data_IF_068508742763
#
_entry.id   IF_068508742763
#
_cell.length_a   1.000
_cell.length_b   1.000
_cell.length_c   1.000
_cell.angle_alpha   90.00
_cell.angle_beta   90.00
_cell.angle_gamma   90.00
#
_symmetry.space_group_name_H-M   'P 1'
#
loop_
_entity.id
_entity.type
_entity.pdbx_description
1 polymer ?
#
# COMPACT_ATOMS: atom_id res chain seq x y z
N UNK A 1 0.15 0.54 19.86
CA UNK A 1 1.03 -0.18 19.35
C UNK A 1 0.45 -1.47 19.68
N UNK A 2 0.18 -2.84 19.59
CA UNK A 2 0.22 -4.11 20.10
C UNK A 2 0.43 -5.33 18.82
N UNK A 3 1.30 -6.07 19.05
CA UNK A 3 1.49 -7.24 18.38
C UNK A 3 0.56 -8.97 18.32
N UNK A 4 0.45 -9.10 16.84
CA UNK A 4 0.02 -10.19 16.72
C UNK A 4 1.06 -11.18 15.97
N UNK A 5 1.55 -12.53 16.94
CA UNK A 5 2.38 -13.23 16.53
C UNK A 5 3.71 -12.33 15.69
N UNK A 6 4.21 -11.39 16.54
CA UNK A 6 5.87 -11.04 15.91
C UNK A 6 4.90 -9.72 15.10
N UNK A 7 4.08 -9.24 14.61
CA UNK A 7 3.89 -8.09 13.75
C UNK A 7 3.24 -7.07 14.31
N UNK A 8 3.79 -6.19 14.23
CA UNK A 8 3.51 -4.91 14.84
C UNK A 8 2.04 -4.35 14.33
N UNK A 9 0.76 -3.75 15.15
CA UNK A 9 -0.43 -3.07 14.17
C UNK A 9 -1.19 -2.15 15.02
N UNK A 10 -1.94 -0.96 14.78
CA UNK A 10 -2.49 -0.43 15.76
C UNK A 10 -3.39 -0.76 16.63
N UNK A 11 -3.53 -0.45 18.07
CA UNK A 11 -3.68 -0.83 18.83
C UNK A 11 -5.48 -1.63 18.46
N UNK A 12 -6.19 -0.66 17.63
CA UNK A 12 -7.42 -0.76 17.32
C UNK A 12 -8.34 -1.64 16.56
N UNK A 13 -6.70 -1.82 15.37
CA UNK A 13 -6.53 -3.32 14.28
C UNK A 13 -6.41 -4.18 15.68
N UNK A 14 -5.91 -4.36 16.28
CA UNK A 14 -5.43 -5.77 16.75
C UNK A 14 -6.62 -5.82 17.64
N UNK A 15 -7.62 -4.90 18.25
CA UNK A 15 -8.84 -5.05 19.06
C UNK A 15 -9.81 -5.48 18.03
N UNK A 16 -10.35 -5.17 16.79
CA UNK A 16 -11.12 -5.39 15.88
C UNK A 16 -10.93 -7.16 15.22
N UNK A 17 -9.28 -7.19 15.36
CA UNK A 17 -9.05 -8.53 14.81
C UNK A 17 -9.31 -9.80 15.69
N UNK A 18 -9.39 -9.28 17.50
CA UNK A 18 -10.25 -10.39 18.41
C UNK A 18 -11.54 -10.80 18.82
N UNK A 19 -12.05 -9.90 17.67
CA UNK A 19 -13.75 -10.14 17.31
C UNK A 19 -13.87 -11.32 16.22
N UNK A 20 -12.64 -11.26 15.12
CA UNK A 20 -13.15 -12.30 14.56
C UNK A 20 -12.59 -14.05 15.10
N UNK A 21 -13.71 -14.89 15.62
CA UNK A 21 -13.74 -15.52 16.47
C UNK A 21 -14.45 -16.78 15.85
N UNK A 22 -15.60 -16.33 14.95
CA UNK A 22 -16.45 -16.99 14.89
C UNK A 22 -16.55 -17.02 13.08
N UNK A 23 -17.76 -18.32 12.78
CA UNK A 23 -17.97 -18.34 11.15
C UNK A 23 -18.68 -16.85 10.79
N UNK A 24 -18.38 -16.54 9.18
CA UNK A 24 -18.78 -15.38 9.07
C UNK A 24 -17.91 -14.71 8.12
N UNK A 25 -18.45 -13.41 7.32
CA UNK A 25 -17.77 -12.81 6.04
C UNK A 25 -17.14 -11.73 7.10
N UNK A 26 -15.82 -11.08 6.92
CA UNK A 26 -15.09 -10.34 7.06
C UNK A 26 -14.32 -9.47 6.25
N UNK A 27 -14.40 -8.10 6.35
CA UNK A 27 -13.69 -7.64 5.38
C UNK A 27 -12.61 -6.59 5.77
N UNK A 28 -11.17 -7.11 6.13
CA UNK A 28 -10.01 -6.59 6.20
C UNK A 28 -9.91 -4.98 5.76
N UNK A 29 -10.11 -3.99 6.13
CA UNK A 29 -10.24 -2.85 4.67
C UNK A 29 -8.75 -2.07 5.51
N UNK A 30 -8.24 -1.14 4.29
CA UNK A 30 -6.99 -0.29 4.58
C UNK A 30 -5.87 -0.53 3.81
N UNK A 31 -5.15 1.03 3.90
CA UNK A 31 -4.27 1.11 3.04
C UNK A 31 -3.07 -0.28 2.50
N UNK A 32 -2.85 -0.42 0.84
CA UNK A 32 -2.00 -1.11 0.81
C UNK A 32 -0.40 -1.58 1.27
N UNK A 33 0.62 -2.23 1.94
CA UNK A 33 1.73 -2.39 2.50
C UNK A 33 1.69 -2.50 3.90
N UNK A 34 0.26 -2.75 4.67
CA UNK A 34 -0.44 -2.63 5.88
C UNK A 34 -0.50 -3.57 7.03
N UNK A 35 -0.10 -4.86 6.40
CA UNK A 35 0.06 -6.51 6.54
C UNK A 35 -1.17 -7.12 6.85
N UNK A 36 -2.29 -6.91 6.05
CA UNK A 36 -3.52 -6.83 6.39
C UNK A 36 -3.54 -8.78 6.03
N UNK A 37 -3.20 -9.28 4.89
CA UNK A 37 -2.84 -10.48 4.04
C UNK A 37 -2.22 -11.10 5.29
N UNK A 38 -1.09 -10.45 5.88
CA UNK A 38 -0.65 -11.84 7.15
C UNK A 38 -1.61 -11.31 8.41
N UNK A 39 -2.22 -10.79 8.66
CA UNK A 39 -3.06 -10.56 9.27
C UNK A 39 -4.25 -12.09 9.28
N UNK A 40 -4.60 -11.63 8.04
CA UNK A 40 -5.57 -12.79 7.19
C UNK A 40 -5.15 -14.16 8.13
N UNK A 41 -4.04 -14.38 7.49
CA UNK A 41 -2.95 -15.60 7.29
C UNK A 41 -3.03 -16.34 8.94
N UNK A 42 -2.54 -15.35 10.13
CA UNK A 42 -2.66 -15.73 11.67
C UNK A 42 -3.51 -15.76 12.16
N UNK A 43 -4.87 -15.03 11.99
CA UNK A 43 -6.13 -15.15 12.04
C UNK A 43 -6.74 -16.54 11.28
N UNK A 44 -6.61 -17.08 10.36
CA UNK A 44 -7.06 -18.08 9.54
C UNK A 44 -6.44 -19.40 10.47
N UNK A 45 -5.14 -19.07 10.78
CA UNK A 45 -4.00 -20.29 11.41
C UNK A 45 -4.86 -20.56 13.14
N UNK A 46 -5.06 -19.34 13.43
CA UNK A 46 -5.39 -19.58 14.88
C UNK A 46 -7.34 -19.70 15.10
N UNK A 47 -7.86 -19.90 13.76
CA UNK A 47 -9.48 -20.20 13.74
C UNK A 47 -9.23 -21.87 13.28
N UNK A 48 -8.16 -22.32 12.27
CA UNK A 48 -8.07 -23.59 12.50
C UNK A 48 -7.74 -24.11 13.23
N UNK A 49 -6.54 -23.56 13.96
CA UNK A 49 -5.65 -24.35 15.59
C UNK A 49 -5.07 -24.69 14.97
N UNK A 50 -4.13 -24.72 13.31
CA UNK A 50 -3.29 -25.56 12.95
C UNK A 50 -2.55 -24.65 11.70
N UNK A 51 -1.52 -24.86 11.26
CA UNK A 51 -0.79 -24.30 9.83
C UNK A 51 -1.24 -24.25 8.72
N UNK A 52 -1.62 -23.38 8.10
CA UNK A 52 -2.00 -23.14 6.85
C UNK A 52 -1.33 -24.18 5.29
N UNK A 53 -0.52 -24.35 5.73
CA UNK A 53 0.23 -25.10 4.72
C UNK A 53 -0.38 -26.37 4.50
N UNK A 54 -0.08 -26.82 3.01
CA UNK A 54 -1.30 -27.72 2.86
C UNK A 54 -2.53 -28.57 4.04
N UNK A 55 -3.02 -27.19 4.22
CA UNK A 55 -4.45 -27.45 5.40
C UNK A 55 -6.31 -27.69 4.55
N UNK A 56 -6.11 -28.67 4.48
CA UNK A 56 -7.51 -28.85 3.70
C UNK A 56 -8.68 -28.08 3.75
N UNK A 57 -8.76 -27.82 4.68
CA UNK A 57 -9.57 -26.43 5.64
C UNK A 57 -9.37 -24.94 5.25
N UNK A 58 -8.32 -24.89 4.10
CA UNK A 58 -7.59 -23.31 4.39
C UNK A 58 -7.93 -23.26 2.59
N UNK A 59 -8.63 -22.31 1.90
CA UNK A 59 -8.47 -21.66 0.86
C UNK A 59 -7.48 -20.20 0.59
N UNK A 60 -6.56 -19.97 -0.39
CA UNK A 60 -6.50 -18.79 -0.37
C UNK A 60 -6.48 -18.40 -1.84
N UNK A 61 -7.70 -17.54 -2.03
CA UNK A 61 -7.80 -17.05 -3.66
C UNK A 61 -7.11 -15.40 -3.81
N UNK A 62 -6.67 -15.17 -4.40
CA UNK A 62 -5.46 -14.27 -4.80
C UNK A 62 -5.35 -14.01 -6.59
N UNK A 63 -4.74 -12.77 -7.11
CA UNK A 63 -4.71 -12.53 -8.51
C UNK A 63 -4.35 -13.15 -9.57
N UNK A 64 -4.47 -13.70 -10.42
CA UNK A 64 -3.63 -14.81 -11.31
C UNK A 64 -2.38 -13.86 -11.92
N UNK A 65 -1.05 -13.61 -12.17
CA UNK A 65 -0.14 -13.31 -12.92
C UNK A 65 -0.58 -12.68 -13.88
N UNK A 66 -1.37 -13.16 -14.71
CA UNK A 66 -1.66 -13.24 -16.15
C UNK A 66 -2.47 -11.81 -15.99
N UNK A 67 -3.77 -11.96 -15.55
CA UNK A 67 -4.78 -11.26 -15.72
C UNK A 67 -4.86 -10.02 -14.92
N UNK A 68 -3.99 -10.13 -13.48
CA UNK A 68 -4.31 -9.15 -12.10
C UNK A 68 -5.38 -8.64 -11.97
N UNK A 69 -6.54 -10.00 -11.82
CA UNK A 69 -7.94 -9.90 -11.28
C UNK A 69 -8.54 -11.36 -11.02
N UNK A 70 -9.03 -11.38 -10.21
CA UNK A 70 -9.88 -12.41 -9.75
C UNK A 70 -11.21 -12.75 -10.46
N UNK A 71 -11.51 -13.70 -11.13
CA UNK A 71 -12.28 -13.97 -12.38
C UNK A 71 -13.85 -14.60 -11.29
N UNK A 72 -14.30 -14.80 -12.76
CA UNK A 72 -15.83 -15.81 -11.99
C UNK A 72 -15.54 -17.34 -11.51
N UNK A 73 -14.23 -17.95 -12.13
CA UNK A 73 -13.85 -19.03 -12.24
C UNK A 73 -13.26 -19.08 -10.68
N UNK A 74 -12.39 -18.11 -10.10
CA UNK A 74 -12.06 -18.04 -8.91
C UNK A 74 -12.81 -18.50 -7.77
N UNK A 75 -14.23 -18.01 -7.93
CA UNK A 75 -15.32 -18.05 -7.12
C UNK A 75 -15.97 -19.40 -7.16
N UNK A 76 -15.90 -20.06 -8.97
CA UNK A 76 -16.57 -21.56 -8.84
C UNK A 76 -15.62 -22.30 -7.89
N UNK A 77 -14.14 -21.53 -7.78
CA UNK A 77 -13.70 -22.63 -7.11
C UNK A 77 -13.93 -22.84 -5.36
N UNK A 78 -14.15 -21.37 -5.05
CA UNK A 78 -14.71 -21.18 -3.76
C UNK A 78 -15.77 -22.10 -2.97
N UNK A 79 -17.19 -22.03 -3.85
CA UNK A 79 -17.89 -22.97 -4.12
C UNK A 79 -17.71 -24.03 -3.62
N UNK A 80 -16.89 -24.94 -4.47
CA UNK A 80 -16.65 -26.03 -4.73
C UNK A 80 -16.02 -26.35 -3.36
N UNK A 81 -14.95 -25.18 -2.73
CA UNK A 81 -14.48 -25.56 -1.49
C UNK A 81 -15.19 -25.60 -0.10
N UNK A 82 -15.93 -25.01 -0.59
CA UNK A 82 -16.98 -24.64 0.97
C UNK A 82 -18.27 -25.74 0.82
N UNK A 83 -18.72 -25.88 -0.30
CA UNK A 83 -19.92 -27.21 -0.37
C UNK A 83 -19.37 -28.16 0.64
N UNK A 84 -17.85 -28.49 0.62
CA UNK A 84 -17.09 -29.76 1.14
C UNK A 84 -17.56 -29.71 2.80
N UNK A 85 -17.95 -30.70 3.28
CA UNK A 85 -17.35 -30.38 4.89
C UNK A 85 -15.86 -30.46 5.86
N UNK A 86 -15.70 -29.92 6.63
CA UNK A 86 -14.80 -29.90 6.76
C UNK A 86 -13.76 -31.05 7.25
N UNK A 87 -12.57 -31.16 6.89
CA UNK A 87 -11.90 -32.49 6.92
C UNK A 87 -11.28 -32.27 8.64
N UNK A 88 -10.81 -31.33 9.06
CA UNK A 88 -9.44 -31.20 10.61
C UNK A 88 -10.66 -30.37 11.47
N UNK A 89 -10.94 -29.42 10.98
CA UNK A 89 -11.99 -28.28 11.81
C UNK A 89 -12.96 -28.44 12.51
N UNK A 90 -13.72 -27.43 12.84
CA UNK A 90 -15.08 -27.02 13.11
C UNK A 90 -15.34 -26.70 12.22
N UNK A 91 -14.65 -25.76 10.83
CA UNK A 91 -15.55 -25.25 9.77
C UNK A 91 -14.38 -24.96 8.64
N UNK A 92 -14.65 -23.92 7.65
CA UNK A 92 -13.29 -23.70 6.83
C UNK A 92 -12.68 -22.53 6.76
N UNK A 93 -11.59 -21.83 6.21
CA UNK A 93 -11.57 -20.81 6.17
C UNK A 93 -11.14 -20.13 4.79
N UNK A 94 -11.60 -19.59 4.39
CA UNK A 94 -11.02 -19.08 2.89
C UNK A 94 -10.33 -17.42 3.27
N UNK A 95 -9.62 -16.95 2.50
CA UNK A 95 -8.55 -15.75 2.29
C UNK A 95 -8.68 -15.36 1.03
N UNK A 96 -9.63 -14.25 0.53
CA UNK A 96 -9.29 -13.31 -0.99
C UNK A 96 -8.20 -12.23 -0.74
N UNK A 97 -7.44 -12.44 -0.80
CA UNK A 97 -6.31 -10.92 -1.27
C UNK A 97 -6.97 -10.29 -2.56
N UNK A 98 -6.32 -8.99 -2.15
CA UNK A 98 -6.88 -7.92 -3.03
C UNK A 98 -8.11 -8.38 -3.89
N UNK A 99 -8.99 -7.99 -2.54
CA UNK A 99 -10.80 -8.15 -3.20
C UNK A 99 -11.31 -7.20 -3.93
N UNK A 100 -10.89 -5.99 -4.22
CA UNK A 100 -11.22 -5.29 -4.83
C UNK A 100 -10.34 -5.06 -6.06
N UNK A 101 -9.88 -6.24 -6.32
CA UNK A 101 -9.41 -6.80 -7.73
C UNK A 101 -10.48 -8.22 -8.48
N UNK A 102 -11.89 -8.37 -7.59
CA UNK A 102 -12.83 -8.93 -8.02
C UNK A 102 -13.09 -8.58 -9.15
N UNK A 103 -13.69 -9.35 -10.71
CA UNK A 103 -14.66 -8.62 -11.87
C UNK A 103 -16.25 -8.41 -10.94
N UNK A 104 -16.90 -7.71 -11.89
CA UNK A 104 -18.09 -7.59 -11.63
C UNK A 104 -18.80 -8.64 -11.58
N UNK A 105 -18.39 -9.69 -12.43
CA UNK A 105 -19.18 -10.98 -12.44
C UNK A 105 -18.74 -11.88 -11.36
N UNK A 106 -17.51 -11.82 -10.59
CA UNK A 106 -16.97 -12.48 -9.92
C UNK A 106 -17.61 -11.82 -8.34
N UNK A 107 -18.05 -10.76 -8.04
CA UNK A 107 -18.54 -9.80 -7.11
C UNK A 107 -19.85 -10.47 -7.22
N UNK A 108 -20.57 -10.39 -7.98
CA UNK A 108 -22.01 -10.83 -7.52
C UNK A 108 -22.33 -12.12 -7.74
N UNK A 109 -20.96 -12.98 -8.72
CA UNK A 109 -21.15 -14.62 -7.69
C UNK A 109 -21.27 -14.87 -6.26
N UNK A 110 -20.07 -13.98 -5.72
CA UNK A 110 -19.74 -13.92 -4.31
C UNK A 110 -20.53 -13.98 -3.61
N UNK A 111 -21.50 -13.04 -3.89
CA UNK A 111 -23.20 -12.37 -2.90
C UNK A 111 -23.66 -13.83 -2.74
N UNK A 112 -23.79 -14.68 -3.88
CA UNK A 112 -24.27 -15.99 -3.67
C UNK A 112 -24.08 -16.59 -2.75
N UNK A 113 -22.88 -16.78 -2.31
CA UNK A 113 -21.92 -17.85 -1.69
C UNK A 113 -22.12 -17.18 -0.03
N UNK A 114 -22.18 -15.72 -0.32
CA UNK A 114 -22.33 -15.14 1.22
C UNK A 114 -23.49 -15.21 1.78
N UNK A 115 -24.64 -15.07 0.83
CA UNK A 115 -26.10 -15.52 1.68
C UNK A 115 -26.62 -16.98 2.02
N UNK A 116 -25.35 -18.55 0.72
CA UNK A 116 -26.32 -19.41 1.00
C UNK A 116 -24.51 -19.76 2.30
N UNK A 117 -23.68 -19.80 2.71
CA UNK A 117 -23.22 -20.29 3.36
C UNK A 117 -22.52 -19.44 4.62
N UNK A 118 -22.96 -18.43 5.16
CA UNK A 118 -22.91 -17.47 6.08
C UNK A 118 -22.90 -18.44 7.69
N UNK A 119 -23.18 -19.34 7.85
CA UNK A 119 -22.90 -20.14 9.27
C UNK A 119 -21.94 -21.13 9.18
N UNK A 120 -21.17 -21.46 8.55
CA UNK A 120 -20.57 -22.57 8.05
C UNK A 120 -19.09 -22.38 7.77
N UNK A 121 -18.47 -21.35 6.90
CA UNK A 121 -16.82 -20.72 6.89
C UNK A 121 -16.65 -19.31 6.70
N UNK A 122 -15.89 -19.23 7.44
CA UNK A 122 -15.20 -17.87 7.66
C UNK A 122 -14.54 -17.35 6.04
N UNK A 123 -15.04 -16.54 5.98
CA UNK A 123 -14.57 -15.56 4.39
C UNK A 123 -14.05 -14.60 5.42
N UNK A 124 -12.46 -14.21 4.45
CA UNK A 124 -12.60 -13.36 4.74
C UNK A 124 -11.46 -12.16 3.64
N UNK A 125 -11.74 -10.95 3.22
CA UNK A 125 -12.21 -10.65 2.06
C UNK A 125 -10.87 -9.21 1.91
N UNK A 126 -10.02 -9.11 2.21
CA UNK A 126 -8.56 -8.64 2.19
C UNK A 126 -8.90 -7.31 0.78
N UNK A 127 -9.01 -5.70 1.52
CA UNK A 127 -9.38 -4.90 0.31
C UNK A 127 -8.43 -3.44 0.96
N UNK A 128 -8.03 -2.89 -0.19
CA UNK A 128 -7.67 -1.86 0.06
C UNK A 128 -8.46 -0.40 -0.67
N UNK A 129 -9.63 -0.15 -1.67
CA UNK A 129 -10.73 -0.25 -2.01
C UNK A 129 -12.16 -0.87 -1.64
N UNK A 130 -12.91 0.01 -2.06
CA UNK A 130 -14.37 -0.34 -1.23
C UNK A 130 -14.79 -1.62 -2.15
N UNK A 131 -15.35 -2.42 -2.32
CA UNK A 131 -16.10 -3.43 -2.70
C UNK A 131 -17.76 -2.69 -3.17
N UNK A 132 -18.44 -3.88 -3.74
CA UNK A 132 -19.69 -3.31 -4.27
C UNK A 132 -20.71 -3.08 -3.10
N UNK A 133 -21.44 -2.46 -2.34
CA UNK A 133 -22.39 -2.29 -1.24
C UNK A 133 -22.93 -3.42 -0.74
N UNK A 134 -23.78 -4.83 -1.81
CA UNK A 134 -23.92 -5.42 -1.48
C UNK A 134 -23.33 -6.78 -0.77
N UNK A 135 -21.59 -6.11 -1.17
CA UNK A 135 -21.02 -7.36 -0.29
C UNK A 135 -20.32 -6.49 1.03
N UNK A 136 -20.44 -5.56 0.30
CA UNK A 136 -19.77 -4.82 1.80
C UNK A 136 -21.02 -4.87 2.94
N UNK A 137 -22.50 -4.63 2.93
CA UNK A 137 -23.01 -4.87 3.64
C UNK A 137 -23.63 -6.44 4.30
N UNK A 138 -22.68 -7.53 3.84
CA UNK A 138 -22.44 -8.49 4.20
C UNK A 138 -21.67 -8.90 5.27
N UNK A 139 -20.85 -7.98 5.09
CA UNK A 139 -19.36 -8.19 5.86
C UNK A 139 -18.75 -7.25 6.95
N UNK A 140 -18.49 -8.15 8.21
CA UNK A 140 -17.84 -7.12 9.02
C UNK A 140 -17.06 -6.42 9.15
N UNK A 141 -16.72 -5.14 8.66
CA UNK A 141 -15.37 -4.03 8.37
C UNK A 141 -14.66 -4.40 9.81
N UNK A 142 -13.44 -5.14 9.69
CA UNK A 142 -12.32 -5.04 10.06
C UNK A 142 -11.29 -3.82 10.08
N UNK A 143 -10.98 -2.82 10.33
CA UNK A 143 -10.08 -1.87 9.77
C UNK A 143 -8.67 -1.48 10.54
N UNK A 144 -7.85 -1.63 9.21
CA UNK A 144 -6.50 -1.18 9.54
C UNK A 144 -5.75 0.06 9.50
N UNK A 145 -5.18 0.40 10.46
CA UNK A 145 -4.91 1.77 10.68
C UNK A 145 -3.25 1.61 10.72
N UNK A 146 -2.64 2.83 9.97
CA UNK A 146 -1.42 3.23 10.40
C UNK A 146 -0.66 3.17 11.50
N UNK A 147 0.44 3.08 11.44
CA UNK A 147 0.97 3.26 12.89
C UNK A 147 1.68 4.68 13.06
N UNK A 148 1.58 4.84 14.11
CA UNK A 148 2.43 6.36 14.01
C UNK A 148 3.99 6.39 14.24
N UNK A 149 4.59 7.59 13.94
CA UNK A 149 6.40 7.48 13.93
C UNK A 149 6.91 6.91 15.24
N UNK A 150 6.14 7.04 15.96
CA UNK A 150 6.98 6.23 17.69
C UNK A 150 6.47 5.16 17.54
N UNK A 151 5.20 4.74 17.09
CA UNK A 151 4.90 3.29 17.07
C UNK A 151 5.82 2.19 16.56
N UNK A 152 6.13 2.37 15.23
CA UNK A 152 7.46 2.43 14.40
C UNK A 152 8.53 2.18 14.74
N UNK A 153 9.03 3.45 15.81
CA UNK A 153 10.36 3.06 16.41
C UNK A 153 10.58 2.03 17.35
N UNK A 154 9.10 1.61 17.82
CA UNK A 154 9.13 0.37 18.90
C UNK A 154 9.69 -0.95 18.18
N UNK A 155 9.28 -1.09 16.72
CA UNK A 155 9.41 -2.31 15.82
C UNK A 155 10.72 -2.19 14.98
N UNK A 156 11.50 -1.02 14.65
CA UNK A 156 11.87 -1.02 13.30
C UNK A 156 13.17 -0.06 14.19
N UNK A 157 14.25 -1.15 14.36
CA UNK A 157 15.51 -0.75 14.68
C UNK A 157 16.24 0.23 13.63
N UNK A 158 16.98 1.01 13.70
CA UNK A 158 17.50 2.28 13.07
C UNK A 158 16.60 2.87 12.12
N UNK A 159 14.85 3.06 12.43
CA UNK A 159 13.93 3.66 11.65
C UNK A 159 14.69 5.12 11.08
N UNK A 160 14.81 4.84 9.68
CA UNK A 160 15.00 6.21 8.78
C UNK A 160 13.67 6.84 8.54
N UNK A 161 14.30 8.11 9.39
CA UNK A 161 12.88 9.13 9.74
C UNK A 161 12.16 9.73 8.38
N UNK A 162 12.75 9.76 7.05
CA UNK A 162 12.35 10.04 5.87
C UNK A 162 11.58 9.02 5.20
N UNK A 163 11.83 7.83 5.48
CA UNK A 163 11.49 6.24 4.43
C UNK A 163 10.36 6.01 5.48
N UNK A 164 10.69 6.92 6.87
CA UNK A 164 9.07 6.26 7.85
C UNK A 164 7.49 7.18 7.46
N UNK A 165 8.23 8.95 7.10
CA UNK A 165 7.62 9.76 6.41
C UNK A 165 6.75 8.93 4.85
N UNK A 166 7.69 8.65 4.36
CA UNK A 166 7.10 8.28 2.50
C UNK A 166 6.54 6.78 3.14
N UNK A 167 6.40 6.18 3.97
CA UNK A 167 5.41 4.68 4.07
C UNK A 167 4.32 5.18 4.59
N UNK A 168 4.11 6.28 5.24
CA UNK A 168 2.64 6.34 5.62
C UNK A 168 2.48 5.89 6.94
N UNK A 169 3.64 5.14 8.38
CA UNK A 169 3.14 4.15 8.96
C UNK A 169 2.81 3.32 8.42
N UNK A 170 3.51 2.43 7.21
CA UNK A 170 2.80 1.03 7.26
C UNK A 170 4.41 -0.05 7.36
N UNK A 171 4.78 -0.81 7.87
CA UNK A 171 5.57 -1.21 8.06
C UNK A 171 5.67 -1.88 7.08
N UNK A 172 5.18 -3.15 6.10
CA UNK A 172 5.32 -3.51 5.21
C UNK A 172 5.75 -3.11 3.85
N UNK A 173 4.92 -1.22 3.44
CA UNK A 173 5.70 -0.34 2.27
C UNK A 173 7.13 -0.36 3.46
N UNK A 174 7.52 0.30 3.98
CA UNK A 174 8.57 0.94 4.75
C UNK A 174 9.64 -0.32 4.48
N UNK A 175 9.26 -1.46 4.55
CA UNK A 175 10.10 -2.53 4.27
C UNK A 175 10.59 -2.32 2.99
N UNK A 176 9.50 -2.67 2.07
CA UNK A 176 9.49 -3.08 0.87
C UNK A 176 10.79 -1.42 0.08
N UNK A 177 10.89 -0.38 0.73
CA UNK A 177 11.69 1.07 0.41
C UNK A 177 12.90 0.43 0.52
N UNK A 178 12.84 -0.06 1.78
CA UNK A 178 14.39 -0.17 2.21
C UNK A 178 15.03 -1.22 1.30
N UNK A 179 13.93 -2.63 1.38
CA UNK A 179 14.30 -3.42 0.66
C UNK A 179 14.80 -3.09 -0.92
N UNK A 180 14.47 -1.78 -1.65
CA UNK A 180 14.70 -1.71 -3.09
C UNK A 180 15.65 -1.13 -3.45
N UNK A 181 16.71 -1.90 -4.00
CA UNK A 181 18.13 -1.58 -3.88
C UNK A 181 18.27 0.40 -4.75
N UNK A 182 18.65 1.13 -4.16
CA UNK A 182 19.18 2.78 -4.02
C UNK A 182 17.87 3.34 -4.18
N UNK A 183 16.42 2.86 -3.93
CA UNK A 183 15.26 3.64 -3.97
C UNK A 183 15.51 5.03 -2.50
N UNK A 184 15.67 4.58 -1.92
CA UNK A 184 15.75 5.76 -0.23
C UNK A 184 16.83 6.47 -1.10
N UNK A 185 18.01 6.41 -1.45
CA UNK A 185 19.44 7.46 -1.48
C UNK A 185 18.55 8.50 -2.86
N UNK A 186 17.99 7.42 -3.87
CA UNK A 186 17.31 8.12 -5.41
C UNK A 186 16.12 9.54 -4.43
N UNK A 187 15.08 8.98 -3.58
CA UNK A 187 14.87 10.12 -2.76
C UNK A 187 15.67 11.21 -2.33
N UNK A 188 16.49 10.70 -1.49
CA UNK A 188 17.54 11.81 -0.93
C UNK A 188 18.33 12.34 -1.85
N UNK A 189 18.39 12.38 -2.67
CA UNK A 189 19.30 12.84 -4.38
C UNK A 189 18.14 13.63 -4.66
N UNK A 190 17.34 13.38 -4.68
CA UNK A 190 15.99 14.19 -5.13
C UNK A 190 15.71 15.64 -4.10
N UNK A 191 15.60 14.96 -2.94
CA UNK A 191 15.49 16.09 -1.78
C UNK A 191 16.82 17.08 -1.65
N UNK A 192 18.17 16.62 -1.92
CA UNK A 192 18.82 17.59 -2.26
C UNK A 192 18.84 18.22 -3.00
N UNK A 193 18.60 18.13 -4.06
CA UNK A 193 18.21 18.84 -5.54
C UNK A 193 17.01 19.93 -5.09
N UNK A 194 16.38 19.73 -4.74
CA UNK A 194 15.13 20.65 -4.31
C UNK A 194 15.55 22.18 -3.13
N UNK A 195 16.48 21.41 -2.51
CA UNK A 195 16.91 22.19 -1.25
C UNK A 195 18.00 23.36 -1.91
N UNK A 196 18.72 22.68 -3.04
CA UNK A 196 20.03 23.17 -3.58
C UNK A 196 20.34 23.81 -4.64
N UNK A 197 18.82 23.47 -5.66
CA UNK A 197 18.37 23.90 -7.33
C UNK A 197 19.47 23.39 -7.89
N UNK A 198 20.48 22.31 -7.54
CA UNK A 198 21.57 21.65 -8.12
C UNK A 198 21.11 20.59 -9.27
N UNK A 199 20.93 20.91 -10.00
CA UNK A 199 20.73 20.39 -11.34
C UNK A 199 21.31 18.85 -11.79
N UNK A 200 22.64 18.48 -11.24
CA UNK A 200 23.50 17.20 -11.14
C UNK A 200 22.93 16.21 -10.29
N UNK A 201 22.46 16.92 -9.18
CA UNK A 201 21.64 15.93 -8.03
C UNK A 201 20.28 15.67 -8.87
N UNK A 202 19.72 16.28 -9.77
CA UNK A 202 18.07 15.71 -10.18
C UNK A 202 18.84 14.57 -11.18
N UNK A 203 19.66 14.77 -12.14
CA UNK A 203 20.47 13.94 -12.35
C UNK A 203 20.84 12.57 -12.28
N UNK A 204 21.23 12.56 -10.94
CA UNK A 204 21.58 11.39 -10.24
C UNK A 204 19.93 10.69 -9.54
N UNK A 205 18.85 11.18 -9.38
CA UNK A 205 17.82 10.75 -9.32
C UNK A 205 16.78 10.25 -10.58
N UNK A 206 17.21 10.70 -11.67
CA UNK A 206 16.63 10.39 -12.44
C UNK A 206 17.12 9.21 -13.67
N UNK A 207 18.31 9.06 -13.10
CA UNK A 207 19.30 7.72 -13.58
C UNK A 207 19.79 6.78 -11.78
N UNK A 208 19.12 5.54 -11.62
CA UNK A 208 19.74 5.16 -10.73
C UNK A 208 20.67 3.95 -11.63
N UNK A 209 21.69 4.56 -12.05
CA UNK A 209 23.18 4.40 -13.03
C UNK A 209 23.65 3.60 -11.94
N UNK A 210 23.18 2.36 -11.97
CA UNK A 210 23.89 1.40 -12.26
C UNK A 210 24.55 1.33 -13.05
N UNK A 211 26.51 1.55 -13.07
CA UNK A 211 26.89 1.57 -14.46
C UNK A 211 27.04 0.30 -15.33
N UNK A 212 26.15 -0.45 -14.84
CA UNK A 212 26.20 -1.48 -15.43
C UNK A 212 24.40 -1.94 -16.29
N UNK A 213 23.19 -2.05 -15.92
CA UNK A 213 22.35 -1.50 -16.11
C UNK A 213 21.54 -0.73 -17.14
N UNK A 214 21.85 1.16 -17.27
CA UNK A 214 21.25 1.78 -17.80
C UNK A 214 19.95 1.81 -17.29
N UNK A 215 19.05 1.41 -16.55
CA UNK A 215 17.95 1.51 -16.14
C UNK A 215 17.69 2.81 -15.38
N UNK A 216 16.38 3.32 -16.12
CA UNK A 216 15.60 4.37 -15.23
C UNK A 216 14.97 4.11 -14.32
N UNK A 217 14.49 5.31 -12.99
CA UNK A 217 13.87 4.95 -11.53
C UNK A 217 12.51 4.43 -12.19
N UNK A 218 11.57 4.99 -13.28
CA UNK A 218 10.50 4.34 -13.86
C UNK A 218 10.76 3.04 -14.27
N UNK A 219 11.93 1.74 -14.79
CA UNK A 219 11.68 0.81 -14.68
C UNK A 219 12.91 -0.03 -14.05
N UNK A 220 13.40 0.91 -13.12
CA UNK A 220 14.02 -0.04 -11.61
C UNK A 220 12.85 -0.26 -10.63
N UNK A 221 11.74 0.73 -10.21
CA UNK A 221 10.70 0.38 -9.86
C UNK A 221 9.52 0.44 -9.99
N UNK A 222 8.55 -0.82 -9.36
CA UNK A 222 7.40 -0.81 -9.25
C UNK A 222 6.24 0.83 -9.31
N UNK A 223 4.93 0.58 -9.67
CA UNK A 223 4.34 1.70 -9.79
C UNK A 223 3.89 2.44 -8.06
N UNK A 224 3.49 1.41 -7.01
CA UNK A 224 3.67 1.70 -6.05
C UNK A 224 4.49 2.65 -4.99
N UNK A 225 5.78 2.69 -5.48
CA UNK A 225 7.08 3.40 -5.27
C UNK A 225 7.28 4.56 -5.83
N UNK A 226 6.99 4.24 -7.20
CA UNK A 226 6.97 5.22 -7.85
C UNK A 226 5.64 6.20 -7.50
N UNK A 227 4.97 5.99 -7.45
CA UNK A 227 3.79 6.98 -6.52
C UNK A 227 3.86 7.62 -5.58
N UNK A 228 4.51 6.36 -4.34
CA UNK A 228 4.70 7.00 -3.04
C UNK A 228 6.28 8.54 -3.45
N UNK A 229 6.79 8.17 -3.91
CA UNK A 229 7.84 9.22 -4.51
C UNK A 229 6.98 10.70 -5.40
N UNK A 230 6.11 10.32 -5.78
CA UNK A 230 5.84 11.57 -6.45
C UNK A 230 4.64 12.32 -5.17
N UNK A 231 4.32 11.34 -4.82
CA UNK A 231 3.35 12.53 -3.57
C UNK A 231 4.10 13.03 -2.51
N UNK A 232 4.83 12.27 -2.55
CA UNK A 232 5.95 13.11 -0.96
C UNK A 232 6.51 14.16 -2.02
N UNK A 233 7.23 14.52 -2.90
CA UNK A 233 7.93 15.64 -3.83
C UNK A 233 6.79 17.03 -3.70
N UNK A 234 5.32 15.97 -4.57
CA UNK A 234 4.44 17.17 -4.15
C UNK A 234 4.59 17.49 -3.03
N UNK A 235 4.14 16.93 -1.64
CA UNK A 235 4.15 17.09 -0.53
C UNK A 235 4.98 18.39 -0.11
N UNK A 236 6.42 18.47 -0.31
CA UNK A 236 7.39 18.91 -0.22
C UNK A 236 7.24 20.17 -1.17
N UNK A 237 7.37 20.44 -2.32
CA UNK A 237 6.80 21.09 -2.37
C UNK A 237 5.75 22.20 -2.48
N UNK A 238 4.99 21.38 -1.58
CA UNK A 238 3.05 21.81 -1.02
C UNK A 238 4.29 22.63 0.11
N UNK A 239 4.82 22.43 0.57
CA UNK A 239 5.44 22.63 2.26
C UNK A 239 5.95 24.17 1.92
N UNK A 240 7.00 23.85 0.63
CA UNK A 240 7.58 25.11 0.31
C UNK A 240 7.21 26.27 -0.26
N UNK A 241 5.93 25.81 -0.64
CA UNK A 241 4.78 27.27 -0.90
C UNK A 241 4.25 27.70 0.06
N UNK A 242 4.20 26.79 0.81
CA UNK A 242 3.66 27.35 2.67
C UNK A 242 4.42 28.30 2.96
N UNK A 243 5.94 27.65 3.04
CA UNK A 243 6.67 28.78 3.47
C UNK A 243 7.14 29.99 2.91
N UNK A 244 7.18 30.06 1.60
CA UNK A 244 7.42 31.10 0.91
C UNK A 244 5.70 32.00 1.32
N UNK A 245 4.96 31.65 1.61
CA UNK A 245 3.65 32.48 2.12
C UNK A 245 3.45 32.98 3.11
N UNK A 246 4.87 32.76 4.04
CA UNK A 246 4.60 32.81 5.62
C UNK A 246 3.87 31.93 6.58
N UNK A 247 3.19 30.94 6.24
CA UNK A 247 2.85 29.96 6.47
C UNK A 247 3.59 29.04 7.61
N UNK A 248 3.57 28.60 8.97
CA UNK A 248 4.40 28.16 9.11
C UNK A 248 3.84 26.12 9.02
N UNK A 249 4.85 25.34 8.84
CA UNK A 249 3.74 23.96 8.60
C UNK A 249 5.63 23.14 9.70
N UNK A 250 4.75 21.67 9.60
CA UNK A 250 5.87 21.14 10.43
C UNK A 250 7.01 20.70 10.10
N UNK A 251 7.75 19.91 10.43
CA UNK A 251 9.44 19.69 10.51
C UNK A 251 8.70 18.41 9.16
N UNK A 252 10.12 18.16 8.00
CA UNK A 252 9.92 17.70 7.00
C UNK A 252 11.50 16.78 6.82
N UNK A 253 11.16 15.56 7.35
CA UNK A 253 12.69 15.02 7.03
C UNK A 253 12.96 14.75 6.21
N UNK A 254 14.47 15.13 6.27
CA UNK A 254 15.64 15.19 4.68
C UNK A 254 15.66 16.66 4.24
N UNK A 255 15.09 17.72 4.56
CA UNK A 255 14.90 18.78 3.52
C UNK A 255 15.15 19.82 4.33
N UNK A 256 15.55 21.06 4.24
CA UNK A 256 15.66 22.25 5.09
C UNK A 256 14.07 23.22 4.11
N UNK A 257 13.29 23.22 4.49
CA UNK A 257 12.20 24.06 3.19
C UNK A 257 12.25 24.75 3.58
N UNK A 258 12.76 26.01 4.57
CA UNK A 258 13.13 27.51 4.40
C UNK A 258 14.44 27.60 3.38
N UNK A 259 15.37 26.81 3.26
CA UNK A 259 16.57 26.65 2.11
C UNK A 259 16.09 26.73 0.79
N UNK A 260 15.64 25.95 1.01
CA UNK A 260 14.88 25.42 0.20
C UNK A 260 13.59 26.24 -0.94
N UNK A 261 12.94 27.50 -0.11
CA UNK A 261 12.10 28.46 -0.41
C UNK A 261 13.03 29.75 -1.00
N UNK A 262 14.20 29.80 -0.99
CA UNK A 262 15.28 30.50 -1.71
C UNK A 262 15.34 30.74 -2.96
N UNK A 263 15.27 29.15 -3.26
CA UNK A 263 15.48 28.51 -4.93
C UNK A 263 14.62 28.70 -5.50
N UNK A 264 12.99 29.11 -5.59
CA UNK A 264 12.06 28.95 -5.91
C UNK A 264 11.08 29.65 -6.22
N UNK A 265 10.52 30.34 -7.16
CA UNK A 265 9.62 31.70 -7.07
C UNK A 265 8.35 30.92 -6.76
N UNK A 266 7.66 31.58 -6.01
CA UNK A 266 5.69 31.20 -5.93
C UNK A 266 5.59 30.54 -7.24
N UNK A 267 5.81 31.37 -8.29
CA UNK A 267 4.76 30.46 -9.62
C UNK A 267 5.58 29.45 -9.71
N UNK A 268 6.70 28.89 -10.05
CA UNK A 268 7.46 27.86 -10.54
C UNK A 268 7.29 27.08 -9.19
N UNK A 269 7.04 26.89 -7.97
CA UNK A 269 6.49 25.81 -6.77
C UNK A 269 4.90 25.79 -7.45
N UNK A 270 3.82 26.45 -7.43
CA UNK A 270 2.77 25.97 -8.06
C UNK A 270 2.74 25.24 -9.40
N UNK A 271 3.46 25.95 -9.97
CA UNK A 271 3.87 24.99 -11.59
C UNK A 271 4.09 23.30 -11.00
N UNK A 272 5.68 23.45 -10.25
CA UNK A 272 5.70 21.34 -9.85
C UNK A 272 4.11 21.02 -9.29
N UNK A 273 3.64 21.79 -8.12
CA UNK A 273 2.48 21.05 -7.40
C UNK A 273 1.49 20.55 -8.69
N UNK A 274 1.35 21.47 -9.28
CA UNK A 274 0.33 20.84 -10.28
C UNK A 274 0.70 20.33 -11.49
N UNK A 275 1.84 19.96 -11.96
CA UNK A 275 2.42 18.84 -12.60
C UNK A 275 2.46 17.70 -11.88
N UNK A 276 3.02 17.77 -10.40
CA UNK A 276 3.02 16.15 -10.01
C UNK A 276 1.33 15.59 -9.76
N UNK A 277 0.78 16.88 -9.45
CA UNK A 277 -0.98 16.64 -8.83
C UNK A 277 -1.58 15.97 -10.19
N UNK A 278 -1.23 16.11 -11.34
CA UNK A 278 -1.16 15.33 -12.75
C UNK A 278 -0.69 14.08 -13.08
N UNK A 279 0.68 13.99 -12.45
CA UNK A 279 1.41 13.03 -12.94
C UNK A 279 0.70 11.46 -11.70
N UNK A 280 0.19 11.93 -10.60
CA UNK A 280 -0.30 11.70 -9.41
C UNK A 280 -1.54 10.76 -10.05
N UNK A 281 -2.65 12.01 -10.52
CA UNK A 281 -3.71 11.08 -11.12
C UNK A 281 -3.71 10.31 -12.10
N UNK A 282 -2.41 10.29 -12.84
CA UNK A 282 -2.39 9.64 -14.32
C UNK A 282 -1.51 8.25 -13.86
N UNK A 283 -1.23 8.05 -12.92
CA UNK A 283 -0.99 6.55 -12.13
C UNK A 283 -1.98 6.33 -11.47
N UNK A 284 -2.83 6.81 -11.15
CA UNK A 284 -4.00 6.40 -10.30
C UNK A 284 -5.13 5.66 -11.47
N UNK A 285 -4.85 6.78 -12.54
CA UNK A 285 -5.86 5.89 -13.50
C UNK A 285 -4.99 4.69 -14.90
N UNK A 286 -3.94 4.44 -14.29
CA UNK A 286 -3.18 3.47 -15.10
C UNK A 286 -2.38 4.14 -16.09
N UNK A 287 -2.62 5.18 -16.36
CA UNK A 287 -2.19 6.24 -17.81
C UNK A 287 -0.41 6.90 -17.56
N UNK A 288 -0.14 6.42 -16.97
CA UNK A 288 0.94 7.03 -16.51
C UNK A 288 2.23 5.97 -17.39
N UNK A 289 3.24 6.06 -17.73
CA UNK A 289 3.87 5.94 -18.45
C UNK A 289 5.61 6.69 -18.14
N UNK A 290 7.00 5.81 -19.46
CA UNK A 290 8.23 6.42 -19.04
C UNK A 290 8.17 7.91 -18.80
N UNK A 291 7.72 8.04 -20.37
CA UNK A 291 7.63 9.19 -21.04
C UNK A 291 7.01 10.59 -20.40
N UNK A 292 5.67 9.96 -19.91
CA UNK A 292 5.53 11.17 -18.60
C UNK A 292 6.37 11.24 -17.09
N UNK A 293 7.21 10.21 -16.89
CA UNK A 293 7.95 10.27 -15.81
C UNK A 293 9.25 11.29 -16.05
N UNK A 294 9.70 11.42 -17.53
CA UNK A 294 11.00 12.17 -18.11
C UNK A 294 10.30 13.74 -17.87
N UNK A 295 9.52 14.01 -18.62
CA UNK A 295 8.30 15.21 -18.95
C UNK A 295 8.91 15.76 -17.80
N UNK A 296 7.99 15.07 -16.52
CA UNK A 296 7.38 15.25 -15.45
C UNK A 296 9.06 15.93 -14.40
N UNK A 297 9.88 15.32 -14.59
CA UNK A 297 10.90 15.55 -14.44
C UNK A 297 12.09 16.52 -14.67
N UNK A 298 11.52 16.95 -15.95
CA UNK A 298 12.27 17.96 -16.63
C UNK A 298 11.69 19.14 -16.26
N UNK A 299 10.15 19.05 -16.47
CA UNK A 299 9.50 20.52 -16.22
C UNK A 299 10.19 20.88 -14.48
N UNK A 300 10.01 19.73 -13.60
CA UNK A 300 11.01 20.11 -12.69
C UNK A 300 11.79 20.73 -12.77
N UNK A 301 13.21 20.58 -13.35
CA UNK A 301 14.14 20.61 -13.34
C UNK A 301 14.77 22.32 -14.02
N UNK A 302 13.75 22.81 -14.83
CA UNK A 302 13.65 23.98 -15.26
C UNK A 302 12.81 25.47 -14.38
#
# INVERSE_FOLDING_TARGET
MKTLKGYAYDARTVEALQAVNEPGVYQFFGMRGIGKRIAAEIVAEKMLGSRLSANPDYLMISPKEKNKVIGIDDIEDLFVFTGQMAANASYKVCVIDDADLLTESAQNALLKLLEEQAGQVVIILVAHRHLIDTVESRAKLIPFYSLQREEMKEVIDDLDPLVAELSGGRIGFYKSMVASNGYVQTVKNALKFIENGNKADLFDCLHVIREKDKASFYETYDLPLIRAFVSFLRQVFYKILLGASGIEFGFTPGIDVSKASEHYSILSIQAAVSVLSNAERMISDGRFNKNDWFDMLRFIAE
#
